data_IF_447208510218
#
_entry.id   IF_447208510218
#
_cell.length_a   1.000
_cell.length_b   1.000
_cell.length_c   1.000
_cell.angle_alpha   90.00
_cell.angle_beta   90.00
_cell.angle_gamma   90.00
#
_symmetry.space_group_name_H-M   'P 1'
#
loop_
_entity.id
_entity.type
_entity.pdbx_description
1 polymer ?
#
# COMPACT_ATOMS: atom_id res chain seq x y z
N UNK A 1 8.95 36.80 38.40
CA UNK A 1 9.59 36.13 37.35
C UNK A 1 8.77 36.43 36.33
N UNK A 2 9.26 37.02 35.15
CA UNK A 2 8.76 37.08 33.76
C UNK A 2 9.25 36.22 32.94
N UNK A 3 8.28 35.19 32.60
CA UNK A 3 8.37 33.58 31.71
C UNK A 3 9.67 34.29 30.41
N UNK A 4 10.57 33.90 30.44
CA UNK A 4 11.38 33.90 29.09
C UNK A 4 10.89 33.41 27.24
N UNK A 5 11.24 34.74 26.86
CA UNK A 5 10.56 34.94 25.14
C UNK A 5 10.42 33.16 25.26
N UNK A 6 11.21 32.25 25.34
CA UNK A 6 11.14 30.87 25.03
C UNK A 6 9.69 30.33 25.15
N UNK A 7 9.43 30.42 26.83
CA UNK A 7 8.67 29.85 27.34
C UNK A 7 6.62 30.57 26.84
N UNK A 8 7.20 31.82 26.60
CA UNK A 8 5.78 32.46 25.33
C UNK A 8 5.61 31.97 24.52
N UNK A 9 6.45 31.78 23.53
CA UNK A 9 6.75 31.37 22.14
C UNK A 9 5.75 30.00 22.02
N UNK A 10 5.62 28.86 23.02
CA UNK A 10 5.20 27.29 23.55
C UNK A 10 3.82 27.89 23.28
N UNK A 11 2.96 28.82 23.62
CA UNK A 11 1.63 29.18 23.21
C UNK A 11 1.20 29.25 22.09
N UNK A 12 1.48 29.83 21.22
CA UNK A 12 1.31 29.66 19.81
C UNK A 12 1.62 28.10 19.10
N UNK A 13 2.28 27.10 19.73
CA UNK A 13 2.11 26.47 19.20
C UNK A 13 0.72 25.51 19.04
N UNK A 14 0.47 24.89 17.63
CA UNK A 14 -0.58 24.65 17.44
C UNK A 14 -0.90 22.89 18.50
N UNK A 15 -1.99 22.88 18.95
CA UNK A 15 -1.91 21.15 20.09
C UNK A 15 -1.92 20.47 18.66
N UNK A 16 -1.41 19.04 19.55
CA UNK A 16 -1.86 17.70 19.14
C UNK A 16 -3.73 17.45 18.98
N UNK A 17 -4.22 17.52 17.44
CA UNK A 17 -5.77 17.22 17.45
C UNK A 17 -6.19 15.87 17.52
N UNK A 18 -5.51 14.65 17.21
CA UNK A 18 -6.20 13.81 17.34
C UNK A 18 -5.61 12.75 17.90
N UNK A 19 -5.88 12.15 19.43
CA UNK A 19 -5.26 11.11 20.24
C UNK A 19 -5.16 9.89 19.61
N UNK A 20 -3.68 9.10 19.59
CA UNK A 20 -4.22 7.84 19.19
C UNK A 20 -4.30 6.88 19.72
N UNK A 21 -5.46 5.94 19.49
CA UNK A 21 -6.21 5.64 20.36
C UNK A 21 -5.69 3.88 21.02
N UNK A 22 -5.02 3.80 22.01
CA UNK A 22 -4.19 3.03 22.68
C UNK A 22 -5.21 1.24 22.32
N UNK A 23 -6.38 1.67 22.44
CA UNK A 23 -6.89 0.15 23.09
C UNK A 23 -7.86 -0.58 21.09
N UNK A 24 -7.55 0.34 19.95
CA UNK A 24 -7.40 0.06 18.49
C UNK A 24 -6.55 -0.29 18.45
N UNK A 25 -6.95 -1.51 17.01
CA UNK A 25 -5.69 -1.88 16.27
C UNK A 25 -5.91 -0.95 15.11
N UNK A 26 -4.42 -0.38 14.15
CA UNK A 26 -3.91 0.83 13.74
C UNK A 26 -3.84 0.00 12.31
N UNK A 27 -4.31 0.43 11.32
CA UNK A 27 -3.52 0.32 10.08
C UNK A 27 -3.39 1.93 9.14
N UNK A 28 -1.99 1.86 8.83
CA UNK A 28 -1.78 3.02 7.68
C UNK A 28 -1.98 2.52 6.20
N UNK A 29 -2.89 3.45 5.63
CA UNK A 29 -2.47 3.47 4.10
C UNK A 29 -1.78 4.24 3.45
N UNK A 30 -0.65 3.45 2.66
CA UNK A 30 -0.18 4.75 1.93
C UNK A 30 -0.59 5.10 0.75
N UNK A 31 -0.20 5.57 0.22
CA UNK A 31 -0.64 5.76 -1.20
C UNK A 31 -0.63 6.66 -1.98
N UNK A 32 0.45 6.26 -3.68
CA UNK A 32 1.21 6.98 -3.99
C UNK A 32 0.70 8.16 -5.01
N UNK A 33 1.11 9.37 -4.89
CA UNK A 33 0.56 10.28 -5.58
C UNK A 33 1.64 10.60 -6.61
N UNK A 34 0.64 10.21 -7.82
CA UNK A 34 1.38 10.65 -9.04
C UNK A 34 2.55 9.51 -9.84
N UNK A 35 2.21 7.89 -8.86
CA UNK A 35 2.97 6.89 -9.13
C UNK A 35 2.96 7.00 -10.86
N UNK A 36 1.50 6.60 -11.77
CA UNK A 36 1.79 6.67 -12.70
C UNK A 36 2.63 7.49 -13.86
N UNK A 37 2.99 8.29 -13.57
CA UNK A 37 4.18 9.58 -13.93
C UNK A 37 5.38 8.83 -13.65
N UNK A 38 6.27 8.40 -12.37
CA UNK A 38 6.88 7.56 -12.24
C UNK A 38 7.37 6.42 -13.30
N UNK A 39 5.91 5.79 -13.15
CA UNK A 39 6.32 4.35 -14.13
C UNK A 39 6.23 4.96 -15.57
N UNK A 40 5.83 5.86 -15.77
CA UNK A 40 5.31 6.20 -17.50
C UNK A 40 6.91 6.70 -18.27
N UNK A 41 8.07 7.32 -16.61
CA UNK A 41 9.15 7.86 -17.53
C UNK A 41 10.07 6.92 -18.30
N UNK A 42 9.92 7.66 -19.15
CA UNK A 42 11.68 7.12 -20.35
C UNK A 42 12.67 6.89 -19.74
N UNK A 43 13.20 7.56 -18.66
CA UNK A 43 14.40 7.81 -18.07
C UNK A 43 14.40 6.46 -17.44
N UNK A 44 13.24 6.31 -16.61
CA UNK A 44 13.40 5.36 -15.56
C UNK A 44 13.61 3.69 -16.14
N UNK A 45 12.40 4.04 -17.48
CA UNK A 45 12.34 2.38 -18.07
C UNK A 45 11.37 1.36 -17.54
N UNK A 46 10.37 1.39 -16.67
CA UNK A 46 9.89 0.46 -16.29
C UNK A 46 8.65 -0.08 -17.19
N UNK A 47 8.60 -1.20 -17.30
CA UNK A 47 7.91 -2.34 -18.07
C UNK A 47 6.41 -1.98 -17.49
N UNK A 48 5.73 -2.05 -18.65
CA UNK A 48 3.92 -1.63 -18.36
C UNK A 48 3.43 -3.68 -18.91
N UNK A 49 2.36 -3.92 -18.33
CA UNK A 49 1.84 -2.95 -16.84
C UNK A 49 1.95 -2.94 -15.38
N UNK A 50 2.79 -4.23 -15.20
CA UNK A 50 3.82 -4.39 -14.65
C UNK A 50 5.25 -4.31 -14.55
N UNK A 51 6.22 -3.50 -13.67
CA UNK A 51 7.37 -3.75 -13.60
C UNK A 51 7.81 -4.54 -11.91
N UNK A 52 8.43 -5.59 -12.23
CA UNK A 52 9.07 -6.69 -11.16
C UNK A 52 10.37 -6.01 -10.67
N UNK A 53 10.68 -4.69 -11.08
CA UNK A 53 11.86 -3.92 -10.05
C UNK A 53 11.33 -3.09 -9.24
N UNK A 54 9.89 -2.30 -9.58
CA UNK A 54 8.85 -1.45 -8.84
C UNK A 54 8.52 -2.42 -7.71
N UNK A 55 7.60 -3.13 -8.44
CA UNK A 55 7.20 -4.49 -7.24
C UNK A 55 8.51 -4.31 -5.88
N UNK A 56 9.46 -4.80 -6.33
CA UNK A 56 10.24 -5.02 -5.34
C UNK A 56 10.87 -3.62 -4.38
N UNK A 57 10.75 -2.87 -5.06
CA UNK A 57 11.47 -1.60 -4.55
C UNK A 57 10.41 -1.11 -3.30
N UNK A 58 8.57 -1.35 -3.90
CA UNK A 58 7.79 -1.31 -3.24
C UNK A 58 7.86 -2.49 -1.69
N UNK A 59 8.30 -3.83 -2.37
CA UNK A 59 7.78 -4.87 -0.89
C UNK A 59 9.47 -4.02 -0.27
N UNK A 60 10.53 -3.65 -0.75
CA UNK A 60 11.46 -2.99 0.25
C UNK A 60 10.88 -1.63 0.67
N UNK A 61 10.27 -0.63 0.60
CA UNK A 61 9.43 0.32 1.27
C UNK A 61 9.05 -0.42 2.24
N UNK A 62 7.91 -1.64 1.83
CA UNK A 62 7.09 -1.87 2.69
C UNK A 62 8.12 -2.71 4.27
N UNK A 63 8.84 -3.50 3.90
CA UNK A 63 9.79 -4.10 4.46
C UNK A 63 10.39 -3.21 5.53
N UNK A 64 10.96 -1.68 5.11
CA UNK A 64 11.38 -0.90 5.84
C UNK A 64 10.68 -0.22 6.75
N UNK A 65 9.27 -0.36 6.50
CA UNK A 65 8.40 0.06 7.45
C UNK A 65 8.00 -0.66 8.37
N UNK A 66 8.29 -1.86 8.58
CA UNK A 66 8.42 -3.03 9.72
C UNK A 66 9.74 -3.50 10.41
N UNK A 67 10.80 -2.89 9.78
CA UNK A 67 12.31 -2.86 10.75
C UNK A 67 12.16 -1.72 12.11
N UNK A 68 13.50 -1.78 12.67
CA UNK A 68 13.85 -0.54 13.21
C UNK A 68 13.25 0.08 14.02
N UNK A 69 13.11 1.54 13.63
CA UNK A 69 12.13 2.48 14.44
C UNK A 69 10.61 2.45 13.49
N UNK A 70 10.58 1.48 12.66
CA UNK A 70 9.42 1.66 12.40
C UNK A 70 7.88 1.20 12.77
N UNK A 71 7.03 1.05 13.13
CA UNK A 71 6.21 0.98 13.82
C UNK A 71 5.28 -0.71 13.24
N UNK A 72 5.72 -1.21 12.11
CA UNK A 72 5.24 -2.15 11.40
C UNK A 72 5.27 -3.47 11.96
N UNK A 73 3.82 -4.32 12.46
CA UNK A 73 3.84 -5.75 12.25
C UNK A 73 3.54 -6.96 11.02
N UNK A 74 3.09 -6.34 10.26
CA UNK A 74 2.64 -6.92 8.64
C UNK A 74 2.40 -5.65 7.94
N UNK A 75 2.74 -5.98 6.48
CA UNK A 75 2.38 -4.95 5.46
C UNK A 75 1.90 -5.82 4.48
N UNK A 76 0.91 -5.06 3.58
CA UNK A 76 0.11 -5.59 2.48
C UNK A 76 1.03 -4.44 1.42
N UNK A 77 1.40 -4.76 0.16
CA UNK A 77 2.15 -4.18 -0.72
C UNK A 77 1.20 -4.68 -1.71
N UNK A 78 0.56 -3.77 -2.92
CA UNK A 78 0.12 -4.02 -4.18
C UNK A 78 0.56 -2.89 -4.97
N UNK A 79 0.66 -2.97 -6.16
CA UNK A 79 1.01 -1.52 -7.27
C UNK A 79 1.70 -0.64 -6.84
N UNK A 80 0.78 0.52 -6.00
CA UNK A 80 1.11 2.12 -5.64
C UNK A 80 0.97 2.50 -4.41
N UNK A 81 0.12 1.24 -3.64
CA UNK A 81 -0.18 1.21 -2.07
C UNK A 81 0.56 -0.17 -1.10
N UNK A 82 0.64 0.48 0.16
CA UNK A 82 0.95 -0.04 1.21
C UNK A 82 0.34 0.16 1.89
N UNK A 83 -0.17 -1.16 2.83
CA UNK A 83 -1.55 -0.96 3.99
C UNK A 83 -0.46 -1.83 5.11
N UNK A 84 -0.17 -1.31 6.08
CA UNK A 84 0.82 -1.51 7.40
C UNK A 84 0.01 -1.72 8.86
N UNK A 85 -0.08 -2.68 9.09
CA UNK A 85 -0.61 -3.35 10.10
C UNK A 85 0.31 -2.55 11.56
N UNK A 86 0.35 -1.54 12.21
CA UNK A 86 0.91 -1.01 13.21
C UNK A 86 1.25 -1.80 14.42
N UNK A 87 2.26 -1.92 15.00
CA UNK A 87 2.28 -2.42 16.36
C UNK A 87 1.67 -1.56 17.56
N UNK A 88 1.38 -1.71 18.13
CA UNK A 88 0.33 -0.71 19.13
C UNK A 88 1.57 -0.20 20.58
N UNK A 89 2.28 -1.39 20.55
CA UNK A 89 3.32 -1.76 21.77
C UNK A 89 4.55 -0.17 21.38
N UNK A 90 4.92 0.05 20.06
CA UNK A 90 5.58 1.62 19.63
C UNK A 90 5.16 2.89 19.48
N UNK A 91 3.50 2.55 19.24
CA UNK A 91 3.08 3.92 19.31
C UNK A 91 3.09 4.72 20.10
N UNK A 92 2.92 4.88 21.66
CA UNK A 92 3.10 5.36 22.62
C UNK A 92 4.13 7.09 22.42
N UNK A 93 4.81 6.84 21.62
CA UNK A 93 5.80 7.74 21.34
C UNK A 93 5.46 9.28 20.74
N UNK A 94 4.46 8.87 19.89
CA UNK A 94 3.67 10.00 19.11
C UNK A 94 2.50 10.93 19.63
N UNK A 95 2.87 11.89 19.41
CA UNK A 95 1.97 13.21 20.37
C UNK A 95 0.62 12.58 19.80
N UNK A 96 0.10 12.78 18.89
CA UNK A 96 -0.90 12.56 17.75
C UNK A 96 -1.09 11.76 16.51
N UNK A 97 -1.99 11.17 15.73
CA UNK A 97 -2.15 10.28 14.45
C UNK A 97 -1.44 11.09 13.46
N UNK A 98 -1.54 12.59 13.39
CA UNK A 98 -0.97 13.46 12.64
C UNK A 98 0.31 13.39 12.41
N UNK A 99 1.19 13.26 13.75
CA UNK A 99 2.71 13.33 14.01
C UNK A 99 3.40 12.10 13.54
N UNK A 100 2.40 10.55 13.76
CA UNK A 100 2.53 9.35 13.23
C UNK A 100 2.71 9.51 11.52
N UNK A 101 1.30 9.74 10.97
CA UNK A 101 1.29 9.92 9.83
C UNK A 101 2.29 10.45 9.16
N UNK A 102 2.53 11.58 9.37
CA UNK A 102 3.81 12.45 8.56
C UNK A 102 4.96 11.61 8.92
N UNK A 103 5.29 11.00 10.43
CA UNK A 103 6.50 9.85 10.31
C UNK A 103 6.74 8.76 9.49
N UNK A 104 5.50 8.64 9.00
CA UNK A 104 5.31 6.80 8.07
C UNK A 104 5.38 7.26 6.35
N UNK A 105 5.02 8.79 6.14
CA UNK A 105 4.79 9.13 5.01
C UNK A 105 6.55 9.54 4.84
N UNK A 106 6.89 10.29 6.05
CA UNK A 106 8.49 10.58 5.36
C UNK A 106 9.61 9.29 5.15
N UNK A 107 8.97 8.42 5.99
CA UNK A 107 10.09 7.29 6.07
C UNK A 107 9.81 6.46 4.56
N UNK A 108 8.24 6.77 4.38
CA UNK A 108 8.56 5.47 2.95
C UNK A 108 8.53 5.93 1.87
N UNK A 109 8.72 7.32 1.51
CA UNK A 109 8.81 8.33 0.81
C UNK A 109 9.81 8.31 0.35
N UNK A 110 10.93 8.69 1.36
CA UNK A 110 12.25 8.65 1.72
C UNK A 110 12.38 7.32 1.10
N UNK A 111 12.42 6.12 1.26
CA UNK A 111 12.95 5.03 1.00
C UNK A 111 12.59 4.63 -0.19
N UNK A 112 11.61 4.94 -0.64
CA UNK A 112 11.30 4.47 -2.29
C UNK A 112 12.17 5.20 -3.17
N UNK A 113 11.80 6.94 -3.15
CA UNK A 113 12.83 7.48 -3.62
C UNK A 113 14.06 7.30 -3.82
N UNK A 114 15.13 6.76 -2.23
CA UNK A 114 16.22 6.49 -2.77
C UNK A 114 16.13 5.40 -3.40
N UNK A 115 15.22 4.48 -3.82
CA UNK A 115 15.34 2.65 -4.19
C UNK A 115 14.97 3.14 -5.89
N UNK A 116 14.27 4.12 -5.98
CA UNK A 116 13.71 4.59 -7.64
C UNK A 116 14.77 5.37 -8.25
N UNK A 117 15.19 6.60 -7.76
CA UNK A 117 16.45 7.41 -8.04
C UNK A 117 15.72 8.61 -8.25
N UNK A 118 14.36 8.81 -8.45
CA UNK A 118 13.73 9.88 -7.90
C UNK A 118 12.56 10.78 -7.36
N UNK A 119 12.01 11.41 -7.43
CA UNK A 119 10.83 11.83 -6.42
C UNK A 119 9.75 10.98 -6.79
N UNK A 120 9.33 10.35 -5.17
CA UNK A 120 8.18 9.34 -5.12
C UNK A 120 8.02 9.53 -3.43
N UNK A 121 7.05 10.37 -3.71
CA UNK A 121 6.42 10.63 -2.55
C UNK A 121 4.77 9.83 -2.42
N UNK A 122 4.37 9.41 -1.02
CA UNK A 122 3.14 9.03 -0.37
C UNK A 122 2.38 9.69 0.11
N UNK A 123 0.75 9.45 0.27
CA UNK A 123 -0.09 10.11 0.89
C UNK A 123 -0.70 9.56 1.61
N UNK A 124 -1.39 9.28 2.97
CA UNK A 124 -1.62 8.16 3.90
C UNK A 124 -2.90 8.43 4.83
N UNK A 125 -3.68 7.52 4.78
CA UNK A 125 -4.48 7.42 5.72
C UNK A 125 -4.63 6.14 7.00
N UNK A 126 -5.13 6.64 8.05
CA UNK A 126 -4.91 6.45 8.77
C UNK A 126 -6.69 5.72 9.62
N UNK A 127 -6.09 4.32 10.10
CA UNK A 127 -7.69 3.54 10.20
C UNK A 127 -7.48 3.10 11.52
N UNK A 128 -8.71 3.29 12.20
CA UNK A 128 -8.60 3.00 13.49
C UNK A 128 -9.63 1.47 14.28
N UNK A 129 -9.53 0.34 14.31
CA UNK A 129 -10.47 -0.57 14.46
C UNK A 129 -10.11 -1.09 16.08
N UNK A 130 -11.95 -1.49 16.32
CA UNK A 130 -12.00 -2.31 17.65
C UNK A 130 -11.86 -3.50 17.95
N UNK A 131 -12.00 -4.44 16.62
CA UNK A 131 -12.08 -5.73 16.52
C UNK A 131 -11.11 -6.24 15.60
N UNK A 132 -10.45 -7.52 15.87
CA UNK A 132 -9.57 -7.88 14.78
C UNK A 132 -10.20 -8.47 14.10
N UNK A 133 -11.12 -9.07 13.94
CA UNK A 133 -12.50 -9.36 12.72
C UNK A 133 -12.31 -8.27 11.16
N UNK A 134 -12.63 -7.23 12.13
CA UNK A 134 -12.68 -5.98 11.40
C UNK A 134 -11.01 -5.56 10.44
N UNK A 135 -10.07 -5.62 11.02
CA UNK A 135 -8.60 -5.76 10.59
C UNK A 135 -8.19 -6.98 9.21
N UNK A 136 -9.03 -7.96 9.66
CA UNK A 136 -8.81 -9.20 8.69
C UNK A 136 -9.85 -8.64 7.48
N UNK A 137 -11.23 -8.33 8.01
CA UNK A 137 -11.70 -7.74 6.69
C UNK A 137 -11.48 -6.65 5.87
N UNK A 138 -11.11 -5.66 6.63
CA UNK A 138 -10.10 -4.32 5.56
C UNK A 138 -9.07 -5.35 5.13
N UNK A 139 -8.08 -5.96 5.16
CA UNK A 139 -7.17 -6.40 4.26
C UNK A 139 -7.61 -7.46 3.25
N UNK A 140 -8.69 -8.44 3.68
CA UNK A 140 -9.46 -9.05 2.48
C UNK A 140 -10.10 -8.40 1.18
N UNK A 141 -10.52 -7.06 1.89
CA UNK A 141 -11.14 -5.94 0.86
C UNK A 141 -10.16 -4.63 0.31
N UNK A 142 -8.60 -5.02 0.69
CA UNK A 142 -7.54 -4.36 0.30
C UNK A 142 -6.74 -5.40 -0.94
N UNK A 143 -6.93 -7.01 -0.47
CA UNK A 143 -6.60 -7.72 -1.96
C UNK A 143 -7.53 -8.04 -2.89
N UNK A 144 -8.86 -7.73 -2.80
CA UNK A 144 -9.93 -7.42 -3.72
C UNK A 144 -9.73 -6.80 -4.38
N UNK A 145 -9.90 -5.67 -4.12
CA UNK A 145 -9.26 -4.07 -4.61
C UNK A 145 -8.12 -4.43 -5.45
N UNK A 146 -7.29 -4.90 -5.11
CA UNK A 146 -5.45 -5.44 -6.08
C UNK A 146 -5.99 -5.89 -6.73
N UNK A 147 -7.08 -7.08 -6.86
CA UNK A 147 -6.96 -7.94 -7.84
C UNK A 147 -7.80 -7.19 -8.93
N UNK A 148 -9.07 -6.13 -8.62
CA UNK A 148 -10.12 -5.66 -9.67
C UNK A 148 -9.02 -4.43 -10.34
N UNK A 149 -8.18 -3.68 -10.00
CA UNK A 149 -7.23 -3.07 -10.32
C UNK A 149 -6.35 -3.41 -11.35
N UNK A 150 -5.90 -4.52 -11.22
CA UNK A 150 -4.61 -5.24 -11.61
C UNK A 150 -5.40 -5.95 -13.50
N UNK A 151 -6.71 -6.48 -13.00
CA UNK A 151 -7.78 -6.57 -14.20
C UNK A 151 -7.90 -5.72 -14.95
N UNK A 152 -8.32 -4.40 -14.32
CA UNK A 152 -8.32 -3.00 -15.05
C UNK A 152 -6.83 -2.49 -16.15
N UNK A 153 -5.95 -2.28 -15.04
CA UNK A 153 -4.72 -2.09 -15.68
C UNK A 153 -4.27 -3.11 -16.98
N UNK A 154 -4.21 -3.98 -16.78
CA UNK A 154 -4.01 -5.24 -17.99
C UNK A 154 -5.17 -5.14 -18.96
N UNK A 155 -6.45 -5.00 -18.55
CA UNK A 155 -7.36 -4.58 -19.73
C UNK A 155 -7.47 -3.39 -20.48
N UNK A 156 -6.68 -1.76 -20.23
CA UNK A 156 -6.00 -1.11 -20.34
C UNK A 156 -4.79 -1.03 -21.39
N UNK A 157 -4.26 -1.73 -20.51
CA UNK A 157 -2.78 -2.33 -21.19
C UNK A 157 -2.90 -2.96 -22.59
N UNK A 158 -3.70 -3.98 -22.84
CA UNK A 158 -4.14 -4.60 -24.17
C UNK A 158 -4.80 -3.36 -25.08
N UNK A 159 -6.00 -2.72 -24.58
CA UNK A 159 -6.84 -1.65 -25.58
C UNK A 159 -5.85 -0.77 -25.87
N UNK A 160 -5.07 -0.47 -25.00
CA UNK A 160 -4.34 1.35 -25.45
C UNK A 160 -3.31 1.04 -26.47
N UNK A 161 -3.34 -0.46 -27.06
CA UNK A 161 -2.83 -0.98 -28.28
C UNK A 161 -3.44 -0.23 -29.82
N UNK A 162 -4.76 -0.27 -29.41
CA UNK A 162 -5.62 -0.31 -30.65
C UNK A 162 -7.03 1.32 -30.63
N UNK A 163 -6.97 1.70 -29.21
CA UNK A 163 -8.09 2.72 -29.06
C UNK A 163 -7.44 4.23 -27.74
N UNK A 164 -7.85 4.97 -28.61
CA UNK A 164 -7.50 6.39 -27.04
C UNK A 164 -7.66 5.85 -25.65
N UNK A 165 -6.97 6.31 -24.59
CA UNK A 165 -6.54 6.57 -23.35
C UNK A 165 -8.51 6.83 -22.95
N UNK A 166 -8.82 7.76 -23.54
CA UNK A 166 -10.30 8.11 -23.68
C UNK A 166 -11.78 6.92 -23.85
N UNK A 167 -11.40 6.88 -24.82
CA UNK A 167 -11.49 5.25 -25.18
C UNK A 167 -11.72 3.76 -24.60
N UNK A 168 -10.61 3.94 -24.27
CA UNK A 168 -10.58 3.01 -23.33
C UNK A 168 -11.20 2.42 -21.80
N UNK A 169 -11.07 3.91 -21.28
CA UNK A 169 -11.71 4.10 -19.98
C UNK A 169 -13.14 4.29 -20.34
N UNK A 170 -13.50 4.55 -21.19
CA UNK A 170 -15.46 4.53 -21.43
C UNK A 170 -15.72 3.24 -21.88
N UNK A 171 -14.27 2.38 -22.50
CA UNK A 171 -14.85 0.97 -22.71
C UNK A 171 -14.83 0.27 -21.08
N UNK A 172 -14.30 0.33 -20.14
CA UNK A 172 -14.26 -0.05 -19.31
C UNK A 172 -15.05 0.30 -18.69
N UNK A 173 -15.32 1.30 -18.23
CA UNK A 173 -16.40 1.93 -17.38
C UNK A 173 -17.86 0.89 -17.35
N UNK A 174 -17.91 0.73 -16.17
CA UNK A 174 -19.25 -0.10 -16.09
C UNK A 174 -19.51 -1.86 -16.47
N UNK A 175 -18.45 -1.95 -17.07
CA UNK A 175 -17.89 -3.32 -16.98
C UNK A 175 -17.38 -4.33 -15.63
N UNK A 176 -17.97 -5.43 -15.55
CA UNK A 176 -17.80 -6.51 -14.21
C UNK A 176 -16.44 -7.56 -14.64
N UNK A 177 -16.09 -7.89 -13.87
CA UNK A 177 -14.92 -8.66 -14.11
C UNK A 177 -14.18 -9.72 -14.96
N UNK A 178 -15.79 -10.66 -14.91
CA UNK A 178 -15.86 -11.74 -15.86
C UNK A 178 -15.65 -11.28 -17.43
N UNK A 179 -16.31 -9.81 -17.58
CA UNK A 179 -15.96 -8.90 -19.36
C UNK A 179 -15.03 -8.61 -19.46
N UNK A 180 -13.90 -8.35 -18.30
CA UNK A 180 -12.72 -7.84 -18.48
C UNK A 180 -11.73 -9.13 -18.46
N UNK A 181 -12.07 -10.12 -18.22
CA UNK A 181 -11.23 -11.17 -18.10
C UNK A 181 -11.39 -12.20 -19.50
N UNK A 182 -13.07 -11.92 -20.29
CA UNK A 182 -12.86 -12.00 -21.78
C UNK A 182 -12.28 -11.78 -22.39
N UNK A 183 -12.06 -9.95 -22.01
CA UNK A 183 -10.87 -8.85 -23.12
C UNK A 183 -9.89 -9.45 -23.44
N UNK A 184 -9.62 -10.01 -21.89
CA UNK A 184 -7.80 -10.22 -21.87
C UNK A 184 -7.57 -11.92 -22.81
N UNK A 185 -8.70 -12.99 -22.42
CA UNK A 185 -8.50 -13.80 -23.44
C UNK A 185 -8.73 -13.57 -24.86
N UNK A 186 -9.34 -12.62 -25.21
CA UNK A 186 -9.56 -12.36 -26.95
C UNK A 186 -7.88 -11.52 -27.68
N UNK A 187 -6.69 -11.43 -26.40
CA UNK A 187 -5.79 -10.81 -26.35
C UNK A 187 -4.57 -11.89 -26.29
N UNK A 188 -5.16 -13.15 -25.82
CA UNK A 188 -4.46 -14.13 -25.85
C UNK A 188 -3.34 -14.04 -24.63
N UNK A 189 -4.28 -13.71 -23.57
CA UNK A 189 -3.70 -13.76 -21.75
C UNK A 189 -5.02 -14.30 -21.28
N UNK A 190 -4.69 -14.96 -20.25
CA UNK A 190 -5.47 -16.25 -19.62
C UNK A 190 -4.57 -15.27 -17.74
N UNK A 191 -5.95 -14.23 -17.36
CA UNK A 191 -5.66 -14.06 -16.25
C UNK A 191 -5.26 -14.64 -15.05
N UNK A 192 -6.16 -15.94 -15.15
CA UNK A 192 -6.00 -16.53 -13.73
C UNK A 192 -4.98 -17.40 -13.71
N UNK A 193 -4.30 -18.19 -14.91
CA UNK A 193 -3.45 -19.10 -15.15
C UNK A 193 -1.99 -18.35 -15.47
N UNK A 194 -1.92 -17.32 -15.92
CA UNK A 194 -0.79 -16.90 -16.87
C UNK A 194 -0.20 -15.57 -15.95
N UNK A 195 -1.19 -14.65 -15.26
CA UNK A 195 -0.93 -13.70 -14.72
C UNK A 195 -0.05 -13.66 -13.46
N UNK A 196 0.90 -13.23 -12.79
CA UNK A 196 1.64 -13.91 -11.52
C UNK A 196 0.48 -13.33 -10.11
N UNK A 197 0.47 -14.19 -8.81
CA UNK A 197 -0.17 -13.78 -8.30
C UNK A 197 -0.02 -12.86 -7.18
N UNK A 198 1.61 -12.09 -7.54
CA UNK A 198 2.03 -10.73 -6.73
C UNK A 198 1.49 -9.87 -7.65
N UNK A 199 1.46 -10.02 -8.78
CA UNK A 199 0.57 -8.72 -9.86
C UNK A 199 -0.93 -8.31 -9.36
N UNK A 200 -1.85 -9.71 -9.58
CA UNK A 200 -3.37 -9.76 -9.20
C UNK A 200 -3.26 -9.70 -7.61
N UNK A 201 -2.75 -10.20 -6.45
CA UNK A 201 -3.34 -9.97 -5.41
C UNK A 201 -2.54 -9.54 -4.24
N UNK A 202 -1.22 -8.72 -5.16
CA UNK A 202 -0.12 -7.83 -4.15
C UNK A 202 0.71 -9.12 -3.41
N UNK A 203 1.43 -8.42 -2.36
CA UNK A 203 1.97 -9.47 -1.65
C UNK A 203 2.31 -8.93 -0.03
N UNK A 204 2.05 -10.11 0.89
CA UNK A 204 2.53 -9.65 1.88
C UNK A 204 3.92 -10.33 2.67
N UNK A 205 4.16 -8.96 3.24
CA UNK A 205 5.44 -8.57 4.22
C UNK A 205 5.52 -8.85 5.72
N UNK A 206 6.52 -9.79 6.42
CA UNK A 206 5.98 -9.83 7.89
C UNK A 206 7.33 -10.24 8.59
N UNK A 207 7.40 -9.69 9.45
CA UNK A 207 8.95 -10.44 10.18
C UNK A 207 8.61 -11.67 10.51
N UNK A 208 9.90 -12.42 11.10
CA UNK A 208 9.76 -14.25 11.31
C UNK A 208 11.34 -13.87 12.23
N UNK A 209 11.54 -14.56 13.24
CA UNK A 209 12.78 -14.88 13.96
C UNK A 209 13.93 -14.96 13.08
N UNK A 210 14.33 -15.17 11.56
CA UNK A 210 15.09 -15.23 10.69
C UNK A 210 15.32 -14.02 9.78
N UNK A 211 14.52 -12.72 10.37
CA UNK A 211 13.96 -11.50 9.55
C UNK A 211 12.94 -11.65 9.07
N UNK A 212 12.97 -10.74 7.29
CA UNK A 212 12.00 -10.35 6.49
C UNK A 212 12.02 -11.23 5.94
N UNK A 213 10.69 -11.74 5.68
CA UNK A 213 9.93 -12.77 4.93
C UNK A 213 8.40 -11.97 4.02
N UNK A 214 9.21 -12.31 2.27
CA UNK A 214 7.85 -11.80 1.94
C UNK A 214 6.96 -12.61 1.19
N UNK A 215 5.50 -12.67 1.05
CA UNK A 215 4.90 -13.42 0.49
C UNK A 215 4.55 -13.25 -0.68
N UNK A 216 5.10 -14.06 -1.96
CA UNK A 216 4.66 -13.26 -3.30
C UNK A 216 3.06 -14.08 -3.91
N UNK A 217 3.09 -14.88 -3.11
CA UNK A 217 1.93 -16.19 -3.62
C UNK A 217 0.68 -16.45 -2.35
N UNK A 218 0.13 -14.94 -2.21
CA UNK A 218 -0.71 -15.32 -0.82
C UNK A 218 -2.26 -15.97 -1.14
N UNK A 219 -2.41 -17.17 0.37
CA UNK A 219 -3.56 -17.68 0.28
C UNK A 219 -4.58 -17.55 -0.52
N UNK A 220 -4.93 -18.60 -1.07
CA UNK A 220 -7.11 -17.91 -1.56
C UNK A 220 -7.64 -17.17 -0.90
N UNK A 221 -9.22 -16.72 -1.23
CA UNK A 221 -9.54 -16.03 -0.02
C UNK A 221 -10.47 -16.53 1.08
N UNK A 222 -10.55 -17.60 0.84
CA UNK A 222 -11.24 -18.44 2.28
C UNK A 222 -9.95 -18.69 2.61
N UNK A 223 -9.14 -19.01 2.88
CA UNK A 223 -7.41 -19.20 3.28
C UNK A 223 -7.11 -18.06 4.10
N UNK A 224 -7.54 -16.85 3.29
CA UNK A 224 -6.70 -15.65 3.75
C UNK A 224 -6.62 -15.07 5.37
N UNK A 225 -8.35 -14.73 6.01
CA UNK A 225 -8.56 -14.64 6.37
C UNK A 225 -7.35 -15.63 7.81
N UNK A 226 -7.60 -16.39 8.13
CA UNK A 226 -6.51 -17.94 9.19
C UNK A 226 -5.27 -17.25 8.59
N UNK A 227 -4.92 -16.59 7.47
CA UNK A 227 -3.65 -16.19 7.21
C UNK A 227 -2.84 -15.05 8.17
N UNK A 228 -3.99 -14.12 8.21
CA UNK A 228 -3.67 -12.75 9.17
C UNK A 228 -4.31 -13.28 10.06
N UNK A 229 -4.54 -13.70 11.20
CA UNK A 229 -5.13 -14.20 12.19
C UNK A 229 -3.38 -13.95 12.89
N UNK A 230 -2.57 -14.67 12.39
CA UNK A 230 -1.27 -14.84 13.01
C UNK A 230 -0.52 -13.57 12.94
N UNK A 231 -1.09 -12.56 12.34
CA UNK A 231 -0.36 -11.05 13.18
C UNK A 231 -0.92 -10.39 14.11
N UNK A 232 -2.19 -10.62 14.06
CA UNK A 232 -2.97 -9.95 14.65
C UNK A 232 -3.48 -10.13 16.54
N UNK A 233 -1.91 -11.08 17.00
CA UNK A 233 -1.78 -11.51 18.32
C UNK A 233 -1.33 -10.74 19.15
#
# INVERSE_FOLDING_TARGET
MTKSLLERLRVFQIPPATPIPQERTLVVRLEGIDFDGVLNSPELGFAQPFDSRFAKMMVRTASYLLGGDACGQFAFAEHFELSVLLDRRVLGRWSDANALQCFLVGLASTRLSGLVGAEAIFGCSLFAFNAPEVVISYFMWRRQEANLRALDRYCSFVLSRESSPEQVAKLLEGMGPLEKEEILRQHDIDYRTEVPSWQRDGAGVHLSDSGIVVDTSLPAADAYGPYLQRYLG
#
